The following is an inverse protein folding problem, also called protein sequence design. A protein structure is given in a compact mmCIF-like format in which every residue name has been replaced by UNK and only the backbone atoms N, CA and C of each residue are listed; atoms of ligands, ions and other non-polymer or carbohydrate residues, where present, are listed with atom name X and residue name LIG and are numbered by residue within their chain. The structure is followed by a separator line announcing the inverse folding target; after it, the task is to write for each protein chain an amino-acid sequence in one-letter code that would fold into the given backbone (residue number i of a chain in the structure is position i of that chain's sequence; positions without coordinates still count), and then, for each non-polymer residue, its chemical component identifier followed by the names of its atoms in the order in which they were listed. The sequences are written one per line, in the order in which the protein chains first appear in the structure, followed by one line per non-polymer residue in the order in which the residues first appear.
data_IF_425331961009
#
_entry.id   IF_425331961009
#
_cell.length_a   1.000
_cell.length_b   1.000
_cell.length_c   1.000
_cell.angle_alpha   90.00
_cell.angle_beta   90.00
_cell.angle_gamma   90.00
#
_symmetry.space_group_name_H-M   'P 1'
#
loop_
_entity.id
_entity.type
_entity.pdbx_description
1 polymer ?
#
# COMPACT_ATOMS: atom_id res chain seq x y z
N UNK A 1 -5.21 22.09 -0.38
CA UNK A 1 -4.45 21.29 0.78
C UNK A 1 -5.51 20.22 0.53
N UNK A 2 -4.49 19.06 0.51
CA UNK A 2 -4.96 17.85 0.51
C UNK A 2 -5.73 17.29 2.19
N UNK A 3 -6.14 15.90 2.42
CA UNK A 3 -6.60 15.80 3.47
C UNK A 3 -5.05 15.33 4.73
N UNK A 4 -4.13 14.69 3.93
CA UNK A 4 -2.68 14.40 4.47
C UNK A 4 -2.29 15.86 5.41
N UNK A 5 -2.16 16.99 4.54
CA UNK A 5 -1.51 17.65 4.58
C UNK A 5 -2.51 18.73 6.07
N UNK A 6 -4.00 18.66 5.79
CA UNK A 6 -5.06 19.40 6.60
C UNK A 6 -4.35 18.63 8.14
N UNK A 7 -4.12 17.40 8.12
CA UNK A 7 -3.88 16.95 9.12
C UNK A 7 -2.70 16.58 9.96
N UNK A 8 -1.96 17.74 9.16
CA UNK A 8 -0.57 17.79 9.72
C UNK A 8 0.22 16.88 9.40
N UNK A 9 0.41 16.36 8.12
CA UNK A 9 0.71 15.59 7.78
C UNK A 9 0.99 13.71 7.35
N UNK A 10 1.41 12.61 6.87
CA UNK A 10 0.79 11.09 6.67
C UNK A 10 1.30 10.48 8.02
N UNK A 11 1.89 10.76 9.58
CA UNK A 11 2.21 10.18 10.25
C UNK A 11 0.94 10.61 11.07
N UNK A 12 0.52 12.11 11.16
CA UNK A 12 -0.66 11.88 12.03
C UNK A 12 -1.66 12.09 11.24
N UNK A 13 -2.23 11.91 9.85
CA UNK A 13 -3.03 11.06 9.20
C UNK A 13 -3.54 9.65 9.67
N UNK A 14 -2.74 8.86 9.56
CA UNK A 14 -2.69 7.52 9.66
C UNK A 14 -2.98 7.18 11.44
N UNK A 15 -2.47 8.15 11.94
CA UNK A 15 -3.05 8.04 13.51
C UNK A 15 -4.28 8.58 13.76
N UNK A 16 -4.80 9.36 12.74
CA UNK A 16 -6.34 10.06 13.10
C UNK A 16 -7.10 8.87 12.44
N UNK A 17 -6.57 7.96 11.50
CA UNK A 17 -7.46 6.86 11.30
C UNK A 17 -7.88 6.02 12.17
N UNK A 18 -6.55 5.44 12.87
CA UNK A 18 -6.43 4.41 13.97
C UNK A 18 -7.14 5.15 14.99
N UNK A 19 -7.25 6.06 15.73
CA UNK A 19 -8.40 6.95 16.56
C UNK A 19 -9.74 6.21 16.05
N UNK A 20 -9.98 7.13 14.81
CA UNK A 20 -11.24 6.79 14.36
C UNK A 20 -11.64 5.33 14.22
N UNK A 21 -11.08 4.94 13.87
CA UNK A 21 -11.42 3.41 13.60
C UNK A 21 -11.91 2.37 15.44
N UNK A 22 -11.25 2.98 16.14
CA UNK A 22 -11.17 2.82 17.75
C UNK A 22 -12.79 3.05 18.28
N UNK A 23 -13.47 4.49 17.51
CA UNK A 23 -14.79 4.79 18.10
C UNK A 23 -15.90 4.08 18.18
N UNK A 24 -16.50 4.31 19.24
CA UNK A 24 -17.95 3.07 19.23
C UNK A 24 -18.85 3.54 17.64
N UNK A 25 -18.64 4.54 17.43
CA UNK A 25 -19.02 4.75 15.90
C UNK A 25 -18.60 5.68 15.49
N UNK A 26 -17.99 4.92 14.25
CA UNK A 26 -17.09 5.43 13.15
C UNK A 26 -17.68 5.87 12.18
N UNK A 27 -16.95 7.23 11.81
CA UNK A 27 -17.53 7.85 10.64
C UNK A 27 -16.92 7.21 9.41
N UNK A 28 -17.65 6.18 9.05
CA UNK A 28 -17.65 5.52 7.84
C UNK A 28 -16.74 5.80 6.69
N UNK A 29 -17.63 7.51 6.50
CA UNK A 29 -17.28 7.71 5.08
C UNK A 29 -16.13 8.41 4.80
N UNK A 30 -15.44 9.07 6.45
CA UNK A 30 -14.17 10.07 6.80
C UNK A 30 -13.52 8.58 6.69
N UNK A 31 -13.40 7.31 7.74
CA UNK A 31 -12.54 6.33 7.51
C UNK A 31 -11.96 6.22 5.98
N UNK A 32 -13.21 5.98 5.20
CA UNK A 32 -12.74 5.64 3.57
C UNK A 32 -12.59 6.75 3.21
N UNK A 33 -12.43 7.78 3.09
CA UNK A 33 -11.42 8.93 2.75
C UNK A 33 -10.30 8.80 2.83
N UNK A 34 -10.18 9.03 4.19
CA UNK A 34 -9.22 9.05 5.23
C UNK A 34 -7.83 8.04 4.57
N UNK A 35 -8.39 6.76 4.14
CA UNK A 35 -7.79 5.51 3.95
C UNK A 35 -7.33 5.82 2.31
N UNK A 36 -8.11 6.25 1.65
CA UNK A 36 -7.85 6.47 0.54
C UNK A 36 -7.14 7.35 0.15
N UNK A 37 -6.80 8.91 0.73
CA UNK A 37 -5.40 9.46 1.07
C UNK A 37 -4.28 9.26 0.90
N UNK A 38 -4.65 8.30 2.39
CA UNK A 38 -3.31 7.38 2.89
C UNK A 38 -2.36 6.86 1.58
N UNK A 39 -3.44 5.64 1.11
CA UNK A 39 -3.18 4.87 -0.24
C UNK A 39 -2.48 5.40 -0.94
N UNK A 40 -2.70 6.72 -1.63
CA UNK A 40 -2.65 8.07 -2.49
C UNK A 40 -0.98 8.66 -2.19
N UNK A 41 -0.90 8.49 -1.31
CA UNK A 41 0.25 9.27 -0.45
C UNK A 41 1.67 8.25 -0.73
N UNK A 42 0.98 6.98 -0.05
CA UNK A 42 2.15 5.94 -0.09
C UNK A 42 2.22 5.72 -1.77
N UNK A 43 1.74 5.87 -2.63
CA UNK A 43 1.66 5.30 -4.10
C UNK A 43 2.49 6.37 -4.46
N UNK A 44 2.25 7.88 -4.24
CA UNK A 44 3.07 8.80 -4.74
C UNK A 44 4.95 9.07 -4.07
N UNK A 45 4.80 8.55 -3.33
CA UNK A 45 5.89 8.95 -2.61
C UNK A 45 6.90 7.14 -2.05
N UNK A 46 6.36 5.66 -2.35
CA UNK A 46 7.01 4.61 -2.84
C UNK A 46 7.49 4.41 -1.33
N UNK A 47 5.83 4.80 -0.85
CA UNK A 47 5.77 4.14 0.72
C UNK A 47 4.97 3.05 1.06
N UNK A 48 6.20 1.82 1.41
CA UNK A 48 5.16 0.53 1.26
C UNK A 48 4.58 -0.39 3.15
N UNK A 49 3.44 -0.33 3.48
CA UNK A 49 3.04 -0.47 4.48
C UNK A 49 2.33 -1.96 4.22
N UNK A 50 2.11 -2.14 5.60
CA UNK A 50 1.55 -4.10 5.33
C UNK A 50 0.29 -3.89 4.90
N UNK A 51 -0.23 -5.00 4.48
CA UNK A 51 -1.63 -4.63 3.25
C UNK A 51 -1.69 -4.54 2.30
N UNK A 52 -0.89 -3.26 1.50
CA UNK A 52 -0.61 -3.11 0.18
C UNK A 52 -0.03 -3.97 -0.46
N UNK A 53 -0.69 -3.57 -1.61
CA UNK A 53 -0.51 -4.36 -2.98
C UNK A 53 0.65 -4.14 -3.24
N UNK A 54 1.45 -4.94 -4.07
CA UNK A 54 2.73 -4.38 -4.84
C UNK A 54 2.90 -5.14 -6.09
N UNK A 55 3.86 -4.99 -7.24
CA UNK A 55 4.17 -5.88 -8.08
C UNK A 55 5.97 -5.62 -8.12
N UNK A 56 6.70 -6.54 -8.46
CA UNK A 56 7.99 -6.25 -8.92
C UNK A 56 8.20 -4.84 -9.67
N UNK A 57 9.25 -4.59 -9.85
CA UNK A 57 9.77 -3.68 -10.76
C UNK A 57 10.07 -3.54 -12.13
N UNK A 58 10.60 -5.27 -11.65
CA UNK A 58 11.73 -5.19 -12.75
C UNK A 58 10.54 -6.07 -13.83
N UNK A 59 10.48 -5.81 -15.00
CA UNK A 59 9.90 -6.30 -16.15
C UNK A 59 9.77 -8.20 -16.04
N UNK A 60 11.40 -8.50 -16.35
CA UNK A 60 11.70 -9.70 -16.73
C UNK A 60 11.36 -10.68 -14.93
N UNK A 61 10.95 -9.75 -13.82
CA UNK A 61 10.77 -10.60 -12.80
C UNK A 61 9.35 -11.09 -13.51
N UNK A 62 8.39 -11.83 -11.83
CA UNK A 62 7.49 -12.26 -11.66
C UNK A 62 6.49 -10.83 -11.80
N UNK A 63 4.91 -11.35 -12.73
CA UNK A 63 3.76 -10.64 -13.00
C UNK A 63 2.83 -10.64 -11.95
N UNK A 64 3.32 -11.15 -10.88
CA UNK A 64 1.93 -11.72 -9.70
C UNK A 64 1.83 -10.16 -9.04
N UNK A 65 0.99 -10.14 -8.81
CA UNK A 65 0.42 -9.16 -7.66
C UNK A 65 0.88 -9.75 -6.21
N UNK A 66 1.40 -8.77 -5.30
CA UNK A 66 2.00 -9.51 -4.13
C UNK A 66 1.69 -8.71 -3.15
N UNK A 67 1.40 -9.28 -1.82
CA UNK A 67 0.63 -8.47 -0.61
C UNK A 67 2.20 -8.52 0.53
N UNK A 68 2.36 -7.43 0.75
CA UNK A 68 3.08 -6.72 1.95
C UNK A 68 2.74 -7.22 3.12
N UNK A 69 3.81 -8.54 3.72
CA UNK A 69 2.38 -8.73 5.59
C UNK A 69 3.89 -8.50 6.32
N UNK A 70 4.74 -8.21 5.99
CA UNK A 70 5.79 -7.49 6.79
C UNK A 70 7.45 -6.81 6.64
N UNK A 71 7.53 -5.78 7.63
CA UNK A 71 8.90 -5.02 6.51
C UNK A 71 9.77 -5.32 8.29
N UNK A 72 10.40 -6.41 8.40
CA UNK A 72 11.98 -6.71 9.39
C UNK A 72 13.36 -5.62 8.52
N UNK A 73 12.87 -4.57 9.13
CA UNK A 73 14.29 -3.82 9.26
C UNK A 73 14.13 -3.51 7.42
N UNK A 74 15.26 -3.68 6.14
CA UNK A 74 14.99 -2.79 4.98
C UNK A 74 13.92 -3.82 4.28
N UNK A 75 14.17 -4.94 4.90
CA UNK A 75 13.42 -6.24 4.03
C UNK A 75 11.69 -6.80 3.81
N UNK A 76 11.00 -6.21 2.51
CA UNK A 76 9.76 -6.30 2.95
C UNK A 76 9.67 -7.61 2.48
N UNK A 77 8.57 -8.54 3.69
CA UNK A 77 8.28 -9.82 3.32
C UNK A 77 6.67 -9.56 2.38
N UNK A 78 6.49 -10.23 1.33
CA UNK A 78 5.84 -10.46 0.66
C UNK A 78 4.93 -11.58 0.36
N UNK A 79 3.77 -11.76 0.30
CA UNK A 79 2.95 -13.22 -0.25
C UNK A 79 2.37 -13.06 -1.48
N UNK A 80 2.93 -13.89 -2.35
CA UNK A 80 2.26 -14.23 -3.61
C UNK A 80 0.91 -15.56 -3.42
N UNK A 81 0.13 -14.67 -4.59
CA UNK A 81 -1.07 -15.36 -5.14
C UNK A 81 -1.12 -17.38 -5.01
N UNK A 82 0.49 -17.91 -4.92
CA UNK A 82 0.91 -18.93 -4.79
C UNK A 82 1.38 -19.83 -3.25
N UNK A 83 0.75 -18.67 -2.01
CA UNK A 83 1.11 -19.36 -0.61
C UNK A 83 2.23 -19.08 -0.48
N UNK A 84 3.75 -18.62 -1.42
CA UNK A 84 5.26 -18.70 -1.12
C UNK A 84 5.22 -16.98 -0.90
N UNK A 85 6.22 -17.04 0.09
CA UNK A 85 6.62 -15.97 0.37
C UNK A 85 8.14 -15.63 0.08
N UNK A 86 8.22 -14.23 -0.34
CA UNK A 86 9.10 -13.33 -0.80
C UNK A 86 9.46 -12.69 -0.40
N UNK A 87 11.36 -12.01 -0.29
CA UNK A 87 11.59 -11.35 0.57
C UNK A 87 12.40 -10.15 -0.37
N UNK A 88 12.08 -9.05 -0.65
CA UNK A 88 12.40 -7.78 -1.72
C UNK A 88 12.75 -6.71 -1.18
N UNK A 89 14.03 -6.03 -1.51
CA UNK A 89 14.27 -4.21 -1.37
C UNK A 89 13.32 -3.24 -1.76
N UNK A 90 13.15 -2.13 -0.91
CA UNK A 90 11.93 -1.11 -1.80
C UNK A 90 11.95 -0.98 -3.31
N UNK A 91 13.39 -0.73 -3.65
CA UNK A 91 13.67 -0.47 -4.99
C UNK A 91 13.51 -1.93 -6.09
N UNK A 92 13.37 -2.80 -5.46
CA UNK A 92 12.53 -4.34 -6.14
C UNK A 92 11.00 -4.02 -6.71
N UNK A 93 10.22 -3.42 -5.23
CA UNK A 93 9.09 -3.61 -5.87
C UNK A 93 8.05 -2.11 -6.19
N UNK A 94 7.09 -1.96 -6.62
CA UNK A 94 6.28 -0.87 -6.44
C UNK A 94 5.10 -1.53 -6.72
N UNK A 95 4.24 -0.10 -5.87
CA UNK A 95 2.63 -0.11 -5.75
C UNK A 95 1.97 -0.83 -7.02
N UNK A 96 1.51 -1.68 -6.86
CA UNK A 96 0.13 -2.43 -7.76
C UNK A 96 -0.73 -0.96 -8.20
N UNK A 97 -1.28 -0.81 -9.29
CA UNK A 97 -2.02 0.68 -9.89
C UNK A 97 -3.42 -0.30 -9.80
N UNK A 98 -4.73 0.19 -9.68
CA UNK A 98 -6.08 -0.22 -9.79
C UNK A 98 -5.81 -1.24 -10.84
N UNK A 99 -5.54 -0.66 -12.08
CA UNK A 99 -5.69 -1.55 -13.09
C UNK A 99 -5.21 -2.81 -13.01
N UNK A 100 -3.87 -3.06 -12.22
CA UNK A 100 -3.14 -4.32 -12.09
C UNK A 100 -3.91 -5.31 -11.20
N UNK A 101 -4.71 -4.26 -10.25
CA UNK A 101 -5.44 -4.99 -9.08
C UNK A 101 -6.69 -5.75 -9.91
N UNK A 102 -7.45 -4.62 -10.61
CA UNK A 102 -8.13 -5.53 -11.54
C UNK A 102 -8.24 -6.36 -12.15
N UNK A 103 -6.59 -6.35 -13.05
CA UNK A 103 -6.34 -7.69 -13.66
C UNK A 103 -5.64 -8.72 -13.43
N UNK A 104 -5.42 -8.98 -11.98
CA UNK A 104 -4.83 -9.60 -11.12
C UNK A 104 -3.35 -10.13 -11.56
N UNK A 105 -2.60 -9.35 -11.99
CA UNK A 105 -1.48 -9.34 -12.42
C UNK A 105 -0.52 -7.95 -12.98
N UNK A 106 0.34 -8.08 -12.82
CA UNK A 106 0.89 -6.83 -13.04
C UNK A 106 0.66 -5.97 -14.66
N UNK A 107 0.38 -5.21 -14.75
CA UNK A 107 0.91 -4.45 -16.09
C UNK A 107 1.71 -4.14 -16.92
N UNK A 108 2.18 -4.13 -18.09
CA UNK A 108 3.59 -3.11 -18.68
C UNK A 108 2.98 -1.86 -18.56
N UNK A 109 3.88 -1.07 -18.17
CA UNK A 109 3.52 0.27 -18.54
C UNK A 109 4.58 1.24 -19.75
N UNK A 110 3.98 1.29 -20.44
CA UNK A 110 4.99 1.83 -21.81
C UNK A 110 4.60 3.36 -21.69
#
# INVERSE_FOLDING_TARGET
MNLIEQLGGYEKAKRALEIEIRLTSPNTFYCLKLDEALLQHRRQHNIFEVGDLVVMADADDYDTIFKVIGKPKRLYHLQGNDDLFYGRLDFQIRHATDAEIEAGNRLEVS
#
